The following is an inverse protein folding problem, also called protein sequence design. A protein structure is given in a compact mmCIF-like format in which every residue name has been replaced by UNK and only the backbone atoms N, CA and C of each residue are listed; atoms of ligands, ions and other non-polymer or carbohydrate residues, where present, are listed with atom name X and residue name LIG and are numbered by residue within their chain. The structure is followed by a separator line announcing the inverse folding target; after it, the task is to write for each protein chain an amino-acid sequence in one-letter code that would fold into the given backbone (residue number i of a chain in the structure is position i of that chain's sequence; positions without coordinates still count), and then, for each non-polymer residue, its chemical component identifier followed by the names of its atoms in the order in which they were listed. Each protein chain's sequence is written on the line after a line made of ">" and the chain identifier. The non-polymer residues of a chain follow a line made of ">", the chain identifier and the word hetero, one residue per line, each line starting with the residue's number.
data_IF_872721587969
#
_entry.id   IF_872721587969
#
_cell.length_a   1.000
_cell.length_b   1.000
_cell.length_c   1.000
_cell.angle_alpha   90.00
_cell.angle_beta   90.00
_cell.angle_gamma   90.00
#
_symmetry.space_group_name_H-M   'P 1'
#
loop_
_entity.id
_entity.type
_entity.pdbx_description
1 polymer ?
#
# COMPACT_ATOMS: atom_id res chain seq x y z
N UNK A 1 30.31 15.14 -25.56
CA UNK A 1 29.16 15.84 -24.41
C UNK A 1 27.76 14.36 -24.53
N UNK A 2 28.01 13.95 -23.11
CA UNK A 2 27.38 12.49 -22.90
C UNK A 2 25.82 12.98 -22.21
N UNK A 3 24.84 13.06 -23.08
CA UNK A 3 23.47 13.44 -22.30
C UNK A 3 22.86 12.62 -21.53
N UNK A 4 22.95 12.33 -20.47
CA UNK A 4 22.58 11.34 -19.19
C UNK A 4 20.66 11.78 -19.58
N UNK A 5 20.12 10.82 -19.64
CA UNK A 5 18.72 10.62 -19.87
C UNK A 5 18.08 10.38 -18.65
N UNK A 6 17.98 11.08 -17.16
CA UNK A 6 17.10 10.50 -16.07
C UNK A 6 15.85 9.94 -16.69
N UNK A 7 15.84 8.93 -16.74
CA UNK A 7 14.46 8.47 -16.77
C UNK A 7 14.24 7.50 -15.16
N UNK A 8 13.68 8.94 -14.40
CA UNK A 8 12.83 8.51 -13.25
C UNK A 8 11.25 8.99 -12.82
N UNK A 9 10.66 7.93 -13.36
CA UNK A 9 9.31 8.41 -12.99
C UNK A 9 9.03 7.52 -12.01
N UNK A 10 9.40 7.74 -10.64
CA UNK A 10 8.83 7.28 -9.37
C UNK A 10 7.55 7.60 -9.50
N UNK A 11 6.42 6.62 -10.03
CA UNK A 11 5.08 6.74 -10.45
C UNK A 11 4.61 6.72 -8.87
N UNK A 12 3.55 7.71 -8.25
CA UNK A 12 3.03 6.91 -7.19
C UNK A 12 2.64 5.96 -6.96
N UNK A 13 2.83 5.20 -6.34
CA UNK A 13 2.69 3.68 -5.35
C UNK A 13 0.87 3.80 -5.41
N UNK A 14 0.72 4.62 -4.76
CA UNK A 14 -0.88 5.24 -4.15
C UNK A 14 -1.54 5.79 -5.00
N UNK A 15 -2.58 5.08 -5.23
CA UNK A 15 -3.30 5.73 -5.99
C UNK A 15 -5.13 5.24 -5.88
N UNK A 16 -5.69 6.52 -5.42
CA UNK A 16 -7.16 5.84 -5.15
C UNK A 16 -7.88 5.47 -6.16
N UNK A 17 -8.80 4.52 -6.17
CA UNK A 17 -9.22 3.45 -6.71
C UNK A 17 -11.12 3.89 -7.19
N UNK A 18 -11.04 3.96 -6.13
CA UNK A 18 -12.97 4.34 -5.85
C UNK A 18 -13.49 4.58 -4.34
N UNK A 19 -14.47 4.31 -4.15
CA UNK A 19 -15.06 3.98 -2.80
C UNK A 19 -15.54 2.97 -1.90
N UNK A 20 -15.79 2.25 -0.54
CA UNK A 20 -16.37 1.21 -0.02
C UNK A 20 -17.15 2.37 0.17
N UNK A 21 -18.57 1.56 0.79
CA UNK A 21 -19.81 2.17 1.83
C UNK A 21 -19.01 1.16 2.71
N UNK A 22 -19.51 1.44 4.28
CA UNK A 22 -18.70 0.92 5.19
C UNK A 22 -20.10 1.40 6.94
N UNK A 23 -21.01 0.79 7.26
CA UNK A 23 -21.31 1.73 8.38
C UNK A 23 -22.00 2.97 7.73
N UNK A 24 -23.17 3.17 6.75
CA UNK A 24 -23.62 3.92 5.89
C UNK A 24 -22.78 5.05 5.75
N UNK A 25 -21.22 5.29 5.53
CA UNK A 25 -19.93 6.02 5.21
C UNK A 25 -19.20 5.49 4.17
N UNK A 26 -18.99 6.70 2.93
CA UNK A 26 -18.13 5.97 2.08
C UNK A 26 -16.69 6.61 2.38
N UNK A 27 -15.71 5.30 2.53
CA UNK A 27 -14.38 5.37 2.36
C UNK A 27 -13.33 5.05 1.34
N UNK A 28 -12.56 5.74 1.21
CA UNK A 28 -11.55 5.51 0.01
C UNK A 28 -11.04 4.44 -0.15
N UNK A 29 -11.10 3.77 -1.16
CA UNK A 29 -10.31 2.92 -1.74
C UNK A 29 -8.86 2.93 -2.16
N UNK A 30 -7.83 2.67 -1.55
CA UNK A 30 -6.34 3.01 -2.03
C UNK A 30 -5.30 1.82 -2.60
N UNK A 31 -4.82 2.01 -3.90
CA UNK A 31 -4.54 1.04 -4.90
C UNK A 31 -2.97 1.43 -4.15
N UNK A 32 -2.15 0.54 -3.71
CA UNK A 32 -1.03 0.55 -3.92
C UNK A 32 0.07 -0.69 -4.73
N UNK A 33 0.15 0.01 -6.05
CA UNK A 33 0.39 -0.81 -7.22
C UNK A 33 2.16 -1.36 -7.26
N UNK A 34 2.45 -0.76 -6.33
CA UNK A 34 4.28 -1.45 -5.71
C UNK A 34 4.23 -3.07 -4.95
N UNK A 35 3.20 -3.16 -3.97
CA UNK A 35 2.39 -4.17 -3.73
C UNK A 35 1.80 -4.89 -3.96
N UNK A 36 0.81 -4.44 -5.11
CA UNK A 36 -0.66 -5.46 -5.42
C UNK A 36 -1.46 -5.22 -4.17
N UNK A 37 -2.09 -4.35 -3.01
CA UNK A 37 -2.74 -4.28 -2.31
C UNK A 37 -3.58 -3.07 -2.72
N UNK A 38 -4.78 -3.35 -2.16
CA UNK A 38 -5.84 -2.40 -2.19
C UNK A 38 -5.71 -2.27 -0.13
N UNK A 39 -5.94 -0.75 0.12
CA UNK A 39 -6.47 -0.50 1.56
C UNK A 39 -7.55 0.08 1.44
N UNK A 40 -8.60 -0.30 3.01
CA UNK A 40 -9.21 0.47 2.81
C UNK A 40 -9.04 1.52 3.90
N UNK A 41 -9.67 2.63 3.84
CA UNK A 41 -9.04 3.90 4.40
C UNK A 41 -10.12 4.24 5.44
N UNK A 42 -10.14 2.86 6.35
CA UNK A 42 -10.96 2.93 7.77
C UNK A 42 -9.79 2.38 8.80
N UNK A 43 -9.47 3.23 9.95
CA UNK A 43 -9.22 2.57 11.19
C UNK A 43 -10.11 2.21 11.99
N UNK A 44 -10.58 0.55 12.44
CA UNK A 44 -11.18 0.18 13.19
C UNK A 44 -10.51 0.34 14.58
N UNK A 45 -11.45 0.64 15.65
CA UNK A 45 -11.24 1.40 16.68
C UNK A 45 -10.82 0.04 17.74
N UNK A 46 -9.72 0.53 18.68
CA UNK A 46 -9.03 -0.34 19.36
C UNK A 46 -9.94 -1.46 19.92
N UNK A 47 -9.43 -2.69 19.80
CA UNK A 47 -9.87 -4.09 19.92
C UNK A 47 -8.81 -5.33 20.09
N UNK A 48 -9.28 -6.29 20.74
CA UNK A 48 -8.04 -7.50 20.77
C UNK A 48 -8.17 -8.27 19.40
N UNK A 49 -6.98 -8.58 18.98
CA UNK A 49 -6.65 -9.14 17.78
C UNK A 49 -7.46 -10.53 16.98
N UNK A 50 -7.87 -10.88 17.90
CA UNK A 50 -8.93 -11.97 17.40
C UNK A 50 -10.28 -11.21 16.78
N UNK A 51 -10.74 -10.22 17.86
CA UNK A 51 -11.51 -9.35 17.50
C UNK A 51 -11.35 -8.52 16.42
N UNK A 52 -10.46 -8.43 15.86
CA UNK A 52 -10.06 -7.28 14.62
C UNK A 52 -9.88 -7.80 13.24
N UNK A 53 -9.39 -9.36 13.72
CA UNK A 53 -9.35 -9.95 12.55
C UNK A 53 -10.34 -10.73 11.89
N UNK A 54 -11.13 -10.91 13.20
CA UNK A 54 -12.99 -10.93 12.97
C UNK A 54 -13.34 -10.20 12.23
N UNK A 55 -13.27 -8.54 12.67
CA UNK A 55 -13.73 -7.28 11.81
C UNK A 55 -12.95 -7.65 10.06
N UNK A 56 -12.33 -7.63 10.08
CA UNK A 56 -11.48 -7.60 8.89
C UNK A 56 -11.70 -8.92 7.98
N UNK A 57 -11.80 -10.55 8.70
CA UNK A 57 -12.26 -11.20 7.71
C UNK A 57 -14.28 -10.94 7.23
N UNK A 58 -14.80 -10.39 8.08
CA UNK A 58 -16.50 -10.11 8.02
C UNK A 58 -16.63 -8.78 7.10
N UNK A 59 -15.94 -7.79 6.78
CA UNK A 59 -16.01 -6.64 6.08
C UNK A 59 -16.87 -7.24 4.67
N UNK A 60 -18.21 -6.93 4.76
CA UNK A 60 -19.28 -6.85 3.44
C UNK A 60 -19.21 -5.48 2.91
N UNK A 61 -18.43 -5.04 2.10
CA UNK A 61 -18.39 -3.92 1.20
C UNK A 61 -19.40 -3.99 -0.02
N UNK A 62 -19.56 -2.36 0.08
CA UNK A 62 -20.15 -1.97 -1.34
C UNK A 62 -19.10 -1.41 -2.54
N UNK A 63 -18.95 -1.37 -3.33
CA UNK A 63 -17.55 -1.00 -4.05
C UNK A 63 -18.01 0.02 -5.19
N UNK A 64 -17.87 0.86 -5.14
CA UNK A 64 -17.83 2.20 -6.08
C UNK A 64 -16.71 2.61 -6.84
N UNK A 65 -16.61 1.88 -7.80
CA UNK A 65 -15.22 1.92 -8.29
C UNK A 65 -14.80 3.44 -9.74
N UNK A 66 -13.74 4.08 -9.07
CA UNK A 66 -13.91 5.05 -9.80
C UNK A 66 -13.45 5.06 -11.19
N UNK A 67 -14.31 5.01 -12.65
CA UNK A 67 -13.67 5.11 -13.76
C UNK A 67 -12.17 5.90 -13.98
N UNK A 68 -12.10 6.66 -13.58
CA UNK A 68 -11.29 7.99 -14.02
C UNK A 68 -10.07 7.49 -13.43
N UNK A 69 -9.94 6.61 -12.54
CA UNK A 69 -8.29 6.62 -11.55
C UNK A 69 -7.38 5.92 -12.80
N UNK A 70 -7.65 5.51 -13.57
CA UNK A 70 -6.51 5.44 -14.68
C UNK A 70 -6.25 3.63 -14.56
N UNK A 71 -6.83 3.03 -13.26
CA UNK A 71 -6.58 1.68 -12.57
C UNK A 71 -7.82 0.77 -12.98
N UNK A 72 -7.44 -0.25 -13.30
CA UNK A 72 -8.57 -1.61 -13.06
C UNK A 72 -7.93 -2.45 -11.92
N UNK A 73 -9.27 -2.69 -11.41
CA UNK A 73 -8.52 -3.62 -9.76
C UNK A 73 -9.59 -4.86 -9.69
N UNK A 74 -9.00 -6.40 -9.74
CA UNK A 74 -9.54 -7.17 -9.56
C UNK A 74 -8.59 -7.92 -8.11
N UNK A 75 -9.70 -8.20 -7.44
CA UNK A 75 -9.29 -8.96 -5.67
C UNK A 75 -8.67 -9.95 -6.12
N UNK A 76 -7.61 -10.49 -6.11
CA UNK A 76 -6.95 -12.55 -5.56
C UNK A 76 -7.56 -13.40 -4.84
N UNK A 77 -7.66 -12.13 -3.84
CA UNK A 77 -8.04 -12.71 -2.33
C UNK A 77 -9.75 -12.96 -2.17
N UNK A 78 -10.15 -13.63 -1.33
CA UNK A 78 -11.73 -13.77 -1.19
C UNK A 78 -11.95 -12.81 0.09
N UNK A 79 -11.55 -12.38 1.05
CA UNK A 79 -11.34 -11.23 1.63
C UNK A 79 -10.32 -10.60 2.12
N UNK A 80 -10.98 -9.49 2.92
CA UNK A 80 -10.16 -8.26 3.76
C UNK A 80 -9.18 -9.11 4.94
N UNK A 81 -8.48 -8.70 5.05
CA UNK A 81 -7.54 -9.19 6.06
C UNK A 81 -6.83 -8.08 6.83
N UNK A 82 -6.19 -7.90 8.03
CA UNK A 82 -5.16 -7.23 8.29
C UNK A 82 -3.92 -7.29 7.91
N UNK A 83 -3.17 -6.16 7.75
CA UNK A 83 -1.70 -6.24 7.19
C UNK A 83 -0.84 -6.94 8.07
N UNK A 84 -0.11 -7.87 6.91
CA UNK A 84 1.32 -8.97 7.35
C UNK A 84 2.18 -8.90 7.72
N UNK A 85 3.08 -9.40 8.52
CA UNK A 85 4.83 -9.25 8.39
C UNK A 85 4.99 -10.25 7.44
N UNK A 86 6.23 -10.02 6.96
CA UNK A 86 7.46 -10.14 6.00
C UNK A 86 8.17 -10.89 6.26
N UNK A 87 8.40 -10.59 7.46
CA UNK A 87 9.91 -10.82 8.59
C UNK A 87 9.20 -10.76 9.75
N UNK A 88 8.90 -11.81 10.67
CA UNK A 88 9.26 -11.86 11.91
C UNK A 88 10.67 -11.35 12.96
N UNK A 89 10.93 -10.25 12.71
CA UNK A 89 12.21 -9.91 14.00
C UNK A 89 11.42 -8.63 14.22
N UNK A 90 11.52 -8.22 16.23
CA UNK A 90 11.07 -7.33 16.51
C UNK A 90 11.95 -6.10 15.84
N UNK A 91 12.02 -4.95 15.69
CA UNK A 91 12.77 -3.59 15.79
C UNK A 91 11.91 -2.74 14.74
N UNK A 92 12.99 -1.83 14.32
CA UNK A 92 12.40 -0.65 13.01
C UNK A 92 13.12 -1.23 11.73
N UNK A 93 11.85 -1.33 10.86
CA UNK A 93 12.43 -1.39 9.29
C UNK A 93 11.07 -1.26 8.63
N UNK A 94 10.98 -2.04 7.39
CA UNK A 94 10.08 -2.42 6.47
C UNK A 94 10.08 -3.80 6.08
N UNK A 95 9.43 -4.17 7.43
CA UNK A 95 8.94 -5.84 7.94
C UNK A 95 7.58 -6.20 7.58
N UNK A 96 6.91 -5.46 7.73
CA UNK A 96 5.49 -5.43 7.79
C UNK A 96 4.77 -4.97 6.59
N UNK A 97 4.10 -5.41 5.38
CA UNK A 97 2.90 -4.16 4.87
C UNK A 97 2.80 -2.93 5.59
N UNK A 98 1.95 -3.03 6.49
CA UNK A 98 2.00 -1.16 7.11
C UNK A 98 3.33 -0.36 7.50
N UNK A 99 4.49 -0.96 7.45
CA UNK A 99 5.30 -0.31 7.93
C UNK A 99 6.29 0.09 6.48
N UNK A 100 5.97 -0.47 5.50
CA UNK A 100 5.90 -0.37 3.69
C UNK A 100 5.12 0.62 3.88
N UNK A 101 3.82 0.87 3.44
CA UNK A 101 3.26 2.07 3.92
C UNK A 101 3.12 2.88 4.28
N UNK A 102 3.48 2.89 5.68
CA UNK A 102 3.90 4.29 6.40
C UNK A 102 5.40 4.92 6.20
N UNK A 103 5.90 4.19 6.09
CA UNK A 103 7.70 4.58 6.23
C UNK A 103 8.47 4.88 4.72
N UNK A 104 8.16 4.15 3.46
CA UNK A 104 8.46 4.24 2.30
C UNK A 104 7.64 4.73 1.72
N UNK A 105 6.11 4.91 1.10
CA UNK A 105 5.20 5.28 0.48
C UNK A 105 4.65 6.42 1.04
N UNK A 106 4.41 6.70 2.28
CA UNK A 106 4.22 7.97 2.92
C UNK A 106 5.36 8.70 3.08
N UNK A 107 6.20 8.43 3.37
CA UNK A 107 7.98 8.61 3.46
C UNK A 107 7.64 9.12 4.71
N UNK A 108 7.00 8.70 5.83
CA UNK A 108 7.25 9.05 7.48
C UNK A 108 8.19 8.74 7.81
N UNK A 109 8.78 9.48 8.83
CA UNK A 109 10.64 8.78 9.51
C UNK A 109 10.57 9.06 10.40
N UNK A 110 9.61 10.04 11.23
CA UNK A 110 9.99 9.97 12.68
C UNK A 110 7.90 9.66 13.20
N UNK A 111 7.13 10.61 12.52
CA UNK A 111 5.70 10.44 13.59
C UNK A 111 4.76 10.50 11.73
N UNK A 112 3.52 10.47 11.96
CA UNK A 112 2.58 10.16 10.82
C UNK A 112 2.42 11.49 10.68
N UNK A 113 3.14 12.29 9.66
CA UNK A 113 2.53 13.47 9.12
C UNK A 113 2.50 13.61 7.67
N UNK A 114 2.71 12.34 6.78
CA UNK A 114 1.96 12.70 5.47
C UNK A 114 0.94 11.04 5.89
N UNK A 115 -0.40 11.59 5.53
CA UNK A 115 -1.10 10.21 5.62
C UNK A 115 -1.50 10.33 3.89
N UNK A 116 -1.02 11.28 2.77
CA UNK A 116 -1.18 11.24 1.38
C UNK A 116 -2.87 11.32 1.59
N UNK A 117 -3.86 10.41 0.60
CA UNK A 117 -4.76 9.52 0.24
C UNK A 117 -5.77 9.32 1.22
N UNK A 118 -5.28 9.10 2.19
CA UNK A 118 -6.23 8.59 3.92
C UNK A 118 -6.45 9.39 4.35
N UNK A 119 -7.65 9.36 4.69
CA UNK A 119 -8.32 10.52 5.75
C UNK A 119 -8.62 9.86 7.39
N UNK A 120 -8.86 8.48 7.46
CA UNK A 120 -9.08 7.55 8.14
C UNK A 120 -7.33 7.02 9.30
N UNK A 121 -5.94 7.45 8.43
CA UNK A 121 -5.05 6.92 9.34
C UNK A 121 -4.91 7.68 10.31
N UNK A 122 -4.31 6.77 11.31
CA UNK A 122 -4.29 7.71 12.31
C UNK A 122 -2.91 7.56 13.11
N UNK A 123 -1.87 8.31 13.93
CA UNK A 123 -0.93 7.92 14.72
C UNK A 123 -1.14 6.87 16.26
N UNK A 124 -1.11 5.55 16.16
CA UNK A 124 -1.49 4.83 17.61
C UNK A 124 -0.84 3.49 16.77
N UNK A 125 -0.94 2.42 17.80
CA UNK A 125 -0.80 0.94 17.76
C UNK A 125 -1.43 0.44 16.63
N UNK A 126 -1.18 -0.33 16.03
CA UNK A 126 -2.02 -1.18 14.75
C UNK A 126 -1.83 -2.58 14.85
N UNK A 127 -2.68 -3.79 15.11
CA UNK A 127 -2.45 -5.35 15.16
C UNK A 127 -2.39 -5.69 13.46
N UNK A 128 -1.21 -6.24 14.07
CA UNK A 128 -1.11 -7.06 11.78
C UNK A 128 -2.04 -8.56 12.39
N UNK A 129 -1.92 -8.90 11.21
CA UNK A 129 -2.18 -10.25 10.40
C UNK A 129 -1.87 -11.65 11.12
N UNK A 130 -0.89 -11.49 11.51
CA UNK A 130 0.25 -12.30 11.88
C UNK A 130 0.61 -12.45 13.01
N UNK A 131 0.27 -13.71 13.77
CA UNK A 131 0.43 -14.60 14.89
C UNK A 131 1.72 -14.81 14.78
N UNK A 132 2.07 -14.60 16.22
CA UNK A 132 3.74 -15.07 17.12
C UNK A 132 3.84 -16.52 16.56
N UNK A 133 4.58 -16.81 15.77
CA UNK A 133 5.28 -18.16 15.67
C UNK A 133 5.83 -18.98 16.75
N UNK A 134 6.64 -18.41 17.50
CA UNK A 134 7.11 -18.98 18.92
C UNK A 134 6.21 -18.60 20.32
N UNK A 135 5.33 -17.90 19.76
CA UNK A 135 4.12 -17.90 21.01
C UNK A 135 2.79 -17.69 20.54
N UNK A 136 1.76 -18.86 20.56
CA UNK A 136 0.79 -18.33 19.77
C UNK A 136 -0.50 -17.63 20.58
N UNK A 137 0.25 -17.22 21.77
CA UNK A 137 -0.71 -16.44 22.93
C UNK A 137 -0.89 -15.18 22.35
N UNK A 138 0.28 -14.60 21.53
CA UNK A 138 0.74 -13.34 21.25
C UNK A 138 0.09 -13.17 19.31
N UNK A 139 0.33 -11.82 19.17
CA UNK A 139 0.30 -11.58 17.62
C UNK A 139 1.52 -10.24 17.76
N UNK A 140 1.59 -9.84 16.79
CA UNK A 140 2.43 -8.53 15.69
C UNK A 140 1.54 -7.46 15.78
N UNK A 141 2.51 -6.49 16.77
CA UNK A 141 1.57 -5.12 16.67
C UNK A 141 2.56 -4.29 15.55
N UNK A 142 1.87 -3.01 14.85
CA UNK A 142 3.19 -2.21 14.58
C UNK A 142 2.77 -0.76 15.50
N UNK A 143 3.94 -0.01 15.55
CA UNK A 143 3.99 1.56 16.48
C UNK A 143 4.16 2.39 15.13
N UNK A 144 3.15 2.83 15.05
CA UNK A 144 2.97 4.50 14.08
C UNK A 144 2.89 5.63 15.60
N UNK A 145 2.94 5.45 16.73
CA UNK A 145 3.14 6.81 17.86
C UNK A 145 4.55 6.65 18.06
N UNK A 146 4.80 8.34 18.30
CA UNK A 146 5.93 8.13 19.01
C UNK A 146 6.00 8.11 20.42
N UNK A 147 6.44 7.32 21.47
CA UNK A 147 6.09 7.35 22.98
C UNK A 147 7.49 6.96 23.75
N UNK A 148 7.46 7.75 24.61
CA UNK A 148 8.84 7.76 25.46
C UNK A 148 9.70 6.40 25.60
N UNK A 149 9.04 5.27 25.11
CA UNK A 149 9.90 4.21 24.99
C UNK A 149 9.77 2.87 24.07
N UNK A 150 9.20 3.72 22.97
CA UNK A 150 9.25 2.79 21.48
C UNK A 150 9.71 3.70 20.46
N UNK A 151 10.28 3.54 19.58
CA UNK A 151 10.44 3.87 18.33
C UNK A 151 9.22 3.92 17.44
N UNK A 152 9.10 4.81 16.38
CA UNK A 152 8.08 4.79 15.60
C UNK A 152 8.64 4.36 14.49
N UNK A 153 7.92 3.28 13.83
CA UNK A 153 7.92 2.43 12.91
C UNK A 153 8.37 1.26 13.60
N UNK A 154 8.60 0.91 14.58
CA UNK A 154 8.62 -0.62 15.09
C UNK A 154 7.54 -1.39 15.38
N UNK A 155 7.84 -2.94 15.44
CA UNK A 155 7.34 -4.11 15.22
C UNK A 155 7.11 -4.62 16.35
N UNK A 156 6.49 -5.22 17.30
CA UNK A 156 6.67 -6.00 18.13
C UNK A 156 5.56 -6.95 18.63
N UNK A 157 5.92 -8.24 19.27
CA UNK A 157 4.73 -8.87 19.44
C UNK A 157 4.01 -8.59 20.84
N UNK A 158 2.42 -8.81 21.03
CA UNK A 158 1.83 -8.31 22.30
C UNK A 158 1.06 -9.51 22.42
N UNK A 159 0.79 -10.25 23.65
CA UNK A 159 -0.53 -11.00 23.79
C UNK A 159 -1.62 -10.71 23.36
N UNK A 160 -2.81 -11.43 23.09
CA UNK A 160 -3.91 -11.52 22.42
C UNK A 160 -5.06 -10.72 23.34
N UNK A 161 -4.59 -11.60 25.22
CA UNK A 161 -5.54 -10.95 25.79
C UNK A 161 -5.28 -10.56 27.12
N UNK A 162 -4.08 -9.63 27.02
CA UNK A 162 -3.57 -8.98 28.09
C UNK A 162 -4.33 -8.35 28.69
N UNK A 163 -5.50 -8.34 30.48
CA UNK A 163 -5.69 -7.61 31.38
C UNK A 163 -4.93 -6.94 31.87
N UNK A 164 -3.79 -6.70 31.50
CA UNK A 164 -2.68 -6.11 32.00
C UNK A 164 -2.63 -4.64 30.70
N UNK A 165 -3.82 -4.11 30.76
CA UNK A 165 -3.90 -2.02 30.13
C UNK A 165 -3.38 -2.48 28.83
N UNK A 166 -2.73 -2.88 28.16
CA UNK A 166 -2.56 -2.45 26.95
C UNK A 166 -2.44 -3.51 25.32
N UNK A 167 -3.47 -4.71 25.80
CA UNK A 167 -3.73 -5.67 24.46
C UNK A 167 -4.52 -5.35 23.45
N UNK A 168 -4.76 -3.81 23.38
CA UNK A 168 -5.84 -3.10 22.56
C UNK A 168 -5.04 -2.70 21.60
N UNK A 169 -5.12 -2.53 20.54
CA UNK A 169 -4.80 -1.65 19.12
C UNK A 169 -5.51 -1.33 18.03
N UNK A 170 -5.84 -0.12 17.44
CA UNK A 170 -6.61 -0.24 16.25
C UNK A 170 -6.55 -1.73 14.88
N UNK A 171 -7.17 -1.23 13.84
CA UNK A 171 -6.86 -2.20 12.75
C UNK A 171 -6.83 -1.21 11.45
N UNK A 172 -6.41 -2.14 10.46
CA UNK A 172 -6.46 -1.15 8.70
C UNK A 172 -7.07 -2.65 8.09
N UNK A 173 -7.63 -2.61 7.18
CA UNK A 173 -7.78 -3.72 6.60
C UNK A 173 -7.24 -3.56 4.94
N UNK A 174 -6.51 -4.51 4.22
CA UNK A 174 -6.25 -4.86 3.28
C UNK A 174 -6.43 -6.26 2.37
N UNK A 175 -6.84 -6.29 1.26
CA UNK A 175 -6.86 -7.23 0.68
C UNK A 175 -6.19 -7.01 -0.83
N UNK A 176 -5.34 -8.43 -0.95
CA UNK A 176 -5.04 -8.54 -2.20
C UNK A 176 -5.68 -8.28 -3.69
N UNK A 177 -4.28 -7.58 -4.44
CA UNK A 177 -5.27 -7.43 -6.30
C UNK A 177 -4.70 -7.52 -7.03
N UNK A 178 -4.94 -7.73 -8.15
CA UNK A 178 -4.16 -7.08 -9.67
C UNK A 178 -4.61 -6.15 -10.29
N UNK A 179 -3.72 -5.07 -9.83
CA UNK A 179 -3.98 -3.68 -10.58
C UNK A 179 -3.56 -3.72 -11.99
N UNK A 180 -3.86 -3.19 -13.07
CA UNK A 180 -3.86 -3.04 -14.01
C UNK A 180 -3.59 -1.52 -14.33
N UNK A 181 -2.93 -0.45 -15.16
CA UNK A 181 -3.29 0.40 -15.34
C UNK A 181 -4.32 0.35 -16.76
N UNK A 182 -5.75 1.17 -16.91
CA UNK A 182 -7.11 1.26 -17.84
C UNK A 182 -6.43 1.63 -18.93
N UNK A 183 -5.60 2.78 -19.18
CA UNK A 183 -5.02 3.38 -19.94
C UNK A 183 -3.48 3.60 -20.19
N UNK A 184 -2.86 2.72 -20.80
CA UNK A 184 -1.26 2.41 -21.02
C UNK A 184 -1.37 4.17 -21.72
N UNK A 185 -1.14 5.39 -21.31
CA UNK A 185 -0.74 6.59 -21.60
C UNK A 185 0.57 6.18 -23.06
N UNK A 186 -0.18 6.00 -24.23
CA UNK A 186 0.88 5.63 -25.11
C UNK A 186 2.22 6.16 -24.94
N UNK A 187 2.94 5.19 -24.89
CA UNK A 187 4.61 5.43 -24.39
C UNK A 187 4.73 6.56 -25.53
N UNK A 188 5.43 7.21 -25.07
CA UNK A 188 5.96 8.84 -26.19
C UNK A 188 6.63 7.60 -27.18
N UNK A 189 6.76 7.49 -28.43
CA UNK A 189 7.10 6.52 -29.56
C UNK A 189 8.58 6.68 -28.82
N UNK A 190 9.50 6.60 -28.17
CA UNK A 190 11.22 6.78 -28.05
C UNK A 190 11.50 7.73 -29.28
N UNK A 191 12.59 8.48 -29.18
CA UNK A 191 12.81 9.60 -30.23
C UNK A 191 13.91 8.65 -31.39
N UNK A 192 14.56 7.57 -30.60
CA UNK A 192 14.81 6.75 -31.54
C UNK A 192 13.43 5.80 -32.80
N UNK A 193 12.27 5.95 -32.67
CA UNK A 193 11.25 5.20 -33.80
C UNK A 193 11.26 6.53 -34.78
N UNK A 194 11.70 7.71 -34.56
CA UNK A 194 11.66 8.91 -35.15
C UNK A 194 13.05 9.29 -35.99
N UNK A 195 14.01 8.92 -35.00
CA UNK A 195 15.47 8.52 -35.70
C UNK A 195 15.75 7.75 -36.52
N UNK A 196 15.03 6.26 -36.55
CA UNK A 196 15.09 5.26 -37.13
C UNK A 196 14.59 5.37 -38.41
N UNK A 197 13.14 5.86 -38.59
CA UNK A 197 12.42 6.17 -39.81
C UNK A 197 13.00 7.54 -40.57
N UNK A 198 13.89 8.70 -39.73
CA UNK A 198 14.55 9.76 -40.48
C UNK A 198 16.13 8.90 -41.15
N UNK A 199 16.40 7.94 -40.39
CA UNK A 199 17.65 7.18 -40.73
C UNK A 199 17.59 6.94 -42.20
N UNK A 200 16.11 5.98 -42.40
CA UNK A 200 15.53 4.80 -43.63
C UNK A 200 15.23 6.05 -44.83
N UNK A 201 14.50 7.11 -44.86
CA UNK A 201 14.42 7.99 -45.55
C UNK A 201 15.47 8.73 -46.11
N UNK A 202 16.37 8.74 -45.36
CA UNK A 202 17.76 9.23 -45.89
C UNK A 202 18.44 8.67 -46.29
N UNK A 203 19.08 7.22 -45.97
CA UNK A 203 19.33 6.37 -47.05
C UNK A 203 18.39 6.33 -48.06
N UNK A 204 17.39 6.22 -48.66
CA UNK A 204 16.59 5.87 -49.84
C UNK A 204 16.49 7.15 -50.44
N UNK A 205 17.17 8.11 -50.21
CA UNK A 205 17.55 9.54 -51.19
C UNK A 205 18.94 9.20 -51.56
N UNK A 206 19.58 8.60 -50.81
CA UNK A 206 21.13 8.57 -51.38
C UNK A 206 21.53 7.46 -52.34
N UNK A 207 20.30 6.72 -52.29
CA UNK A 207 20.37 5.88 -53.52
C UNK A 207 19.53 6.49 -55.15
N UNK A 208 20.02 7.32 -55.52
CA UNK A 208 19.21 7.80 -56.66
C UNK A 208 19.85 8.71 -57.48
N UNK A 209 21.52 8.89 -56.82
CA UNK A 209 22.32 9.07 -58.16
C UNK A 209 23.17 7.99 -58.81
N UNK A 210 23.14 7.62 -60.12
CA UNK A 210 23.15 6.78 -60.99
C UNK A 210 22.95 7.85 -62.36
#
# INVERSE_FOLDING_TARGET
>A
MILAGLAGTAQSALVTVGTADYLNSSYNLIADTDSNLVWLDYTAPENYWDDQMNWAAGLNLTYNWDSNSGYNVSFVDNSWRLPVVTNETEGYGDYNELAHLILTELGNASSLTNTGDFDNLVEYWYWLGTENANDPSEAWAFNSVEFISSSYGEQYTWSKSSWIRVAKANAIAVRGAIITASNPNPVPLPATAWLFGAALLGMAGLKRKK
#
